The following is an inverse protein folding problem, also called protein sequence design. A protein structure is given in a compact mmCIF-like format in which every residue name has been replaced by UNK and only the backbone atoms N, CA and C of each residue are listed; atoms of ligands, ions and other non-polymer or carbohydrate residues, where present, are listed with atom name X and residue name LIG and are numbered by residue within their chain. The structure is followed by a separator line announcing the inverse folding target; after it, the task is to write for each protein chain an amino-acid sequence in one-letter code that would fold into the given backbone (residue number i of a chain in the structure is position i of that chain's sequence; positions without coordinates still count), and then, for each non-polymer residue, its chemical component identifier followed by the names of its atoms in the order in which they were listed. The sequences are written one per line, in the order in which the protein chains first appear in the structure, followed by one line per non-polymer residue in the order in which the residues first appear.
data_IF_306993590555
#
_entry.id   IF_306993590555
#
_cell.length_a   1.000
_cell.length_b   1.000
_cell.length_c   1.000
_cell.angle_alpha   90.00
_cell.angle_beta   90.00
_cell.angle_gamma   90.00
#
_symmetry.space_group_name_H-M   'P 1'
#
loop_
_entity.id
_entity.type
_entity.pdbx_description
1 polymer ?
#
# COMPACT_ATOMS: atom_id res chain seq x y z
N UNK A 1 1.67 -2.82 -23.70
CA UNK A 1 1.46 -3.35 -22.40
C UNK A 1 1.88 -2.71 -20.96
N UNK A 2 0.77 -2.84 -20.08
CA UNK A 2 0.62 -2.02 -18.78
C UNK A 2 0.96 -3.19 -17.70
N UNK A 3 1.70 -2.60 -16.24
CA UNK A 3 1.46 -3.35 -15.11
C UNK A 3 0.19 -2.56 -14.66
N UNK A 4 -0.15 -3.74 -13.47
CA UNK A 4 -1.09 -3.47 -12.75
C UNK A 4 -0.62 -3.97 -11.09
N UNK A 5 -0.88 -3.23 -10.11
CA UNK A 5 -0.85 -3.57 -8.59
C UNK A 5 -1.34 -4.65 -8.65
N UNK A 6 -1.52 -5.89 -7.86
CA UNK A 6 -2.40 -6.71 -8.11
C UNK A 6 -2.68 -6.51 -6.29
N UNK A 7 -4.30 -7.47 -5.99
CA UNK A 7 -4.51 -7.57 -4.78
C UNK A 7 -5.01 -8.74 -4.83
N UNK A 8 -4.77 -9.49 -4.28
CA UNK A 8 -4.92 -11.21 -3.57
C UNK A 8 -5.64 -11.55 -2.46
N UNK A 9 -5.88 -10.16 -1.49
CA UNK A 9 -6.55 -10.27 0.00
C UNK A 9 -8.41 -10.32 -0.23
N UNK A 10 -9.06 -11.20 0.75
CA UNK A 10 -9.86 -11.40 0.48
C UNK A 10 -11.07 -10.98 1.70
N UNK A 11 -11.91 -9.57 1.52
CA UNK A 11 -12.73 -8.85 1.92
C UNK A 11 -13.31 -9.32 2.95
N UNK A 12 -12.85 -9.36 4.29
CA UNK A 12 -13.45 -9.98 5.35
C UNK A 12 -14.91 -9.30 6.12
N UNK A 13 -15.66 -8.79 5.59
CA UNK A 13 -17.07 -8.24 5.67
C UNK A 13 -17.79 -9.44 6.58
N UNK A 14 -18.44 -8.57 8.31
CA UNK A 14 -18.59 -9.28 8.91
C UNK A 14 -18.99 -10.34 10.07
N UNK A 15 -17.26 -10.73 10.44
CA UNK A 15 -16.47 -11.26 11.12
C UNK A 15 -15.61 -10.47 12.11
N UNK A 16 -15.16 -11.16 13.43
CA UNK A 16 -14.39 -10.95 14.36
C UNK A 16 -12.95 -11.10 13.21
N UNK A 17 -11.85 -10.31 13.50
CA UNK A 17 -10.50 -10.47 12.68
C UNK A 17 -9.40 -10.78 13.31
N UNK A 18 -8.95 -11.85 13.14
CA UNK A 18 -7.74 -12.46 13.84
C UNK A 18 -6.21 -10.97 13.57
N UNK A 19 -5.37 -11.18 14.31
CA UNK A 19 -3.98 -10.96 13.86
C UNK A 19 -3.28 -11.65 12.80
N UNK A 20 -3.57 -12.90 12.71
CA UNK A 20 -3.13 -13.64 11.15
C UNK A 20 -3.76 -13.06 10.35
N UNK A 21 -4.94 -13.17 10.22
CA UNK A 21 -6.08 -12.37 9.47
C UNK A 21 -5.97 -11.14 8.76
N UNK A 22 -5.57 -10.25 9.72
CA UNK A 22 -5.48 -8.69 9.32
C UNK A 22 -3.96 -8.81 8.55
N UNK A 23 -2.87 -9.40 9.19
CA UNK A 23 -1.46 -9.29 8.73
C UNK A 23 -1.50 -10.25 6.90
N UNK A 24 -2.16 -11.24 6.97
CA UNK A 24 -2.68 -11.75 6.03
C UNK A 24 -2.90 -10.79 4.47
N UNK A 25 -4.30 -9.66 5.13
CA UNK A 25 -4.47 -9.39 4.15
C UNK A 25 -3.57 -7.68 3.59
N UNK A 26 -3.18 -7.54 4.81
CA UNK A 26 -2.06 -6.33 4.11
C UNK A 26 -0.80 -6.48 3.89
N UNK A 27 -0.69 -8.13 3.89
CA UNK A 27 0.40 -8.38 3.15
C UNK A 27 -0.24 -8.78 1.74
N UNK A 28 -1.36 -8.63 1.39
CA UNK A 28 -1.74 -9.17 0.30
C UNK A 28 -1.73 -7.92 -1.58
N UNK A 29 -0.85 -7.45 -0.99
CA UNK A 29 -1.14 -6.46 -1.61
C UNK A 29 0.47 -5.80 -2.33
N UNK A 30 0.20 -6.03 -3.63
CA UNK A 30 1.85 -6.37 -4.74
C UNK A 30 1.80 -4.82 -5.81
N UNK A 31 2.50 -4.29 -5.61
CA UNK A 31 3.04 -3.31 -6.49
C UNK A 31 4.69 -3.17 -7.04
N UNK A 32 4.51 -4.15 -8.42
CA UNK A 32 5.56 -4.62 -9.20
C UNK A 32 6.67 -3.30 -9.21
N UNK A 33 6.13 -2.20 -9.38
CA UNK A 33 6.98 -0.65 -9.46
C UNK A 33 7.01 0.36 -8.54
N UNK A 34 6.33 -0.06 -7.30
CA UNK A 34 6.05 1.16 -5.85
C UNK A 34 5.60 2.29 -6.39
N UNK A 35 4.95 2.28 -7.39
CA UNK A 35 4.61 3.71 -7.57
C UNK A 35 3.05 4.38 -6.89
N UNK A 36 2.42 2.80 -5.64
CA UNK A 36 1.58 3.41 -5.02
C UNK A 36 2.26 3.23 -3.56
N UNK A 37 3.36 3.85 -3.20
CA UNK A 37 4.39 3.87 -2.14
C UNK A 37 3.53 4.08 -0.63
N UNK A 38 2.58 5.51 -0.88
CA UNK A 38 1.82 5.69 0.27
C UNK A 38 0.89 4.82 0.49
N UNK A 39 0.28 4.26 -0.21
CA UNK A 39 -0.80 3.39 -0.29
C UNK A 39 0.06 1.91 0.74
N UNK A 40 1.32 1.69 0.28
CA UNK A 40 2.02 0.15 0.83
C UNK A 40 2.21 0.98 2.50
N UNK A 41 2.58 1.63 2.47
CA UNK A 41 3.59 2.68 3.61
C UNK A 41 1.89 2.79 4.60
N UNK A 42 1.34 3.33 4.35
CA UNK A 42 -0.21 2.65 5.35
C UNK A 42 -0.58 1.35 5.61
N UNK A 43 -0.33 0.43 4.73
CA UNK A 43 -0.33 -0.96 5.19
C UNK A 43 0.38 -1.49 6.64
N UNK A 44 1.37 -0.78 5.91
CA UNK A 44 2.33 -0.98 7.18
C UNK A 44 2.63 0.00 8.25
N UNK A 45 1.68 0.84 8.71
CA UNK A 45 1.67 1.34 9.73
C UNK A 45 0.14 0.89 10.36
N UNK A 46 -0.70 0.25 9.51
CA UNK A 46 -1.75 -0.25 10.29
C UNK A 46 -0.96 -1.67 10.76
N UNK A 47 -0.49 -2.79 10.22
CA UNK A 47 0.37 -3.66 10.94
C UNK A 47 1.07 -3.51 11.74
N UNK A 48 1.87 -2.32 12.19
CA UNK A 48 2.90 -2.25 13.29
C UNK A 48 1.70 -1.92 14.33
N UNK A 49 0.57 -0.66 13.88
CA UNK A 49 -0.38 -0.82 15.49
C UNK A 49 -0.90 -2.19 15.65
N UNK A 50 -1.11 -3.16 14.55
CA UNK A 50 -1.73 -4.30 15.08
C UNK A 50 -0.79 -4.79 15.85
N UNK A 51 0.38 -5.19 15.54
CA UNK A 51 1.11 -5.73 16.25
C UNK A 51 1.70 -5.17 17.88
N UNK A 52 1.32 -4.06 17.75
CA UNK A 52 0.94 -3.20 19.10
C UNK A 52 -0.06 -3.92 20.43
N UNK A 53 -0.90 -4.28 19.34
CA UNK A 53 -2.23 -4.63 20.03
C UNK A 53 -2.64 -5.68 20.42
N UNK A 54 -1.65 -6.78 19.77
CA UNK A 54 -1.80 -8.36 20.56
C UNK A 54 -0.29 -8.81 19.98
N UNK A 55 0.27 -9.57 20.51
CA UNK A 55 1.37 -11.03 20.10
C UNK A 55 1.08 -11.76 19.25
N UNK A 56 -0.73 -12.48 19.92
CA UNK A 56 -0.88 -13.61 19.73
C UNK A 56 -1.53 -13.85 18.36
N UNK A 57 -1.49 -15.03 17.10
CA UNK A 57 -1.72 -14.54 16.08
C UNK A 57 -3.16 -15.10 15.76
N UNK A 58 -4.19 -15.66 17.10
CA UNK A 58 -5.46 -16.28 17.17
C UNK A 58 -6.24 -14.94 17.74
N UNK A 59 -5.74 -13.95 18.42
CA UNK A 59 -6.48 -12.95 18.87
C UNK A 59 -6.95 -12.32 17.90
N UNK A 60 -8.72 -11.63 18.32
CA UNK A 60 -9.11 -10.55 17.87
C UNK A 60 -8.33 -9.42 17.60
N UNK A 61 -8.59 -8.85 16.87
CA UNK A 61 -7.80 -7.57 16.61
C UNK A 61 -9.08 -6.53 17.52
N UNK A 62 -8.95 -5.14 17.80
CA UNK A 62 -9.55 -4.05 18.39
C UNK A 62 -10.51 -3.64 17.21
N UNK A 63 -11.62 -3.50 17.42
CA UNK A 63 -12.71 -3.02 15.71
C UNK A 63 -11.83 -1.64 15.47
N UNK A 64 -11.39 -1.14 15.54
CA UNK A 64 -11.11 0.61 15.16
C UNK A 64 -10.05 -0.28 14.17
N UNK A 65 -9.16 -0.94 14.67
CA UNK A 65 -8.11 -1.45 13.67
C UNK A 65 -8.33 -2.38 12.33
N UNK A 66 -8.98 -2.98 12.89
CA UNK A 66 -10.07 -3.76 11.89
C UNK A 66 -10.61 -3.27 10.91
N UNK A 67 -11.24 -2.05 11.48
CA UNK A 67 -11.84 -1.16 9.88
C UNK A 67 -11.14 -0.43 9.14
N UNK A 68 -10.30 -0.02 9.57
CA UNK A 68 -8.75 0.22 8.96
C UNK A 68 -8.43 -0.46 7.96
N UNK A 69 -7.94 -2.14 8.39
CA UNK A 69 -7.74 -2.87 7.45
C UNK A 69 -8.76 -3.13 6.69
N UNK A 70 -9.71 -3.28 6.53
CA UNK A 70 -11.22 -3.18 5.83
C UNK A 70 -11.27 -2.22 4.62
N UNK A 71 -11.03 -0.68 4.96
CA UNK A 71 -10.99 -0.02 4.61
C UNK A 71 -9.54 0.24 3.31
N UNK A 72 -8.67 -0.32 3.98
CA UNK A 72 -7.45 -0.12 3.18
C UNK A 72 -7.49 -1.32 2.26
N UNK A 73 -7.84 -2.86 2.25
CA UNK A 73 -8.50 -3.58 1.11
C UNK A 73 -9.22 -3.37 0.33
N UNK A 74 -10.18 -2.20 0.82
CA UNK A 74 -10.76 -1.72 -0.31
C UNK A 74 -10.46 -0.96 -1.21
N UNK A 75 -9.81 -0.25 -0.68
CA UNK A 75 -8.95 0.42 -1.75
C UNK A 75 -7.77 -0.15 -2.78
N UNK A 76 -7.23 -1.29 -2.16
CA UNK A 76 -6.37 -2.07 -2.65
C UNK A 76 -6.86 -2.37 -3.93
N UNK A 77 -8.28 -2.42 -3.52
CA UNK A 77 -9.11 -3.31 -4.92
C UNK A 77 -9.42 -2.79 -6.19
N UNK A 78 -9.26 -1.71 -5.59
CA UNK A 78 -9.82 -0.48 -6.62
C UNK A 78 -8.99 -0.27 -7.46
N UNK A 79 -7.20 0.40 -6.49
CA UNK A 79 -5.73 0.64 -7.06
C UNK A 79 -5.90 -0.46 -8.01
N UNK A 80 -5.54 -1.61 -8.00
CA UNK A 80 -5.68 -3.13 -8.66
C UNK A 80 -6.17 -3.04 -9.61
N UNK A 81 -7.66 -2.06 -9.92
CA UNK A 81 -8.21 -2.02 -10.77
C UNK A 81 -8.40 -1.11 -12.03
N UNK A 82 -7.45 0.23 -11.73
CA UNK A 82 -7.79 1.34 -12.38
C UNK A 82 -6.44 2.04 -12.91
N UNK A 83 -5.91 1.68 -12.21
CA UNK A 83 -4.50 1.97 -12.77
C UNK A 83 -3.30 1.07 -13.26
N UNK A 84 -3.34 1.27 -14.92
CA UNK A 84 -2.52 0.82 -15.32
C UNK A 84 -0.96 1.58 -15.53
N UNK A 85 0.44 1.05 -14.89
CA UNK A 85 1.63 1.37 -15.20
C UNK A 85 1.67 0.95 -16.16
N UNK A 86 2.59 2.24 -16.90
CA UNK A 86 3.36 2.03 -18.40
C UNK A 86 4.72 0.92 -17.95
N UNK A 87 5.14 0.26 -18.92
CA UNK A 87 6.41 -0.35 -18.64
C UNK A 87 7.65 0.72 -19.01
N UNK A 88 7.43 1.68 -20.10
CA UNK A 88 8.18 2.23 -20.36
C UNK A 88 7.21 4.12 -20.53
N UNK A 89 7.77 4.96 -19.80
CA UNK A 89 7.72 6.66 -20.02
C UNK A 89 9.01 7.13 -20.26
N UNK A 90 8.59 7.66 -21.38
CA UNK A 90 9.16 8.74 -22.19
C UNK A 90 10.03 10.35 -21.85
N UNK A 91 10.76 9.92 -21.35
CA UNK A 91 10.85 11.40 -20.14
C UNK A 91 12.45 12.26 -20.95
N UNK A 92 11.30 13.80 -21.26
CA UNK A 92 12.34 14.03 -22.58
C UNK A 92 12.23 15.83 -21.67
N UNK A 93 12.05 15.51 -20.25
CA UNK A 93 12.01 16.41 -18.79
C UNK A 93 12.58 16.14 -17.53
N UNK A 94 13.26 16.89 -16.57
CA UNK A 94 14.18 17.09 -15.59
C UNK A 94 12.89 15.93 -14.72
N UNK A 95 14.27 15.14 -14.05
CA UNK A 95 13.33 14.56 -12.92
C UNK A 95 13.13 15.27 -11.27
N UNK A 96 12.43 15.24 -10.57
CA UNK A 96 12.49 14.93 -9.07
C UNK A 96 12.80 14.00 -8.11
N UNK A 97 13.39 13.85 -6.99
CA UNK A 97 13.71 12.91 -6.33
C UNK A 97 13.18 13.70 -5.32
N UNK A 98 12.30 13.12 -4.85
CA UNK A 98 12.22 13.40 -2.69
C UNK A 98 12.43 12.13 -1.75
N UNK A 99 13.01 12.81 -0.91
CA UNK A 99 13.24 11.50 0.21
C UNK A 99 12.68 11.87 1.35
N UNK A 100 12.20 11.18 2.01
CA UNK A 100 11.54 11.16 3.48
C UNK A 100 12.75 10.82 4.31
N UNK A 101 12.88 11.77 5.38
CA UNK A 101 14.26 11.93 6.35
C UNK A 101 13.04 11.74 7.85
N UNK A 102 11.99 11.28 7.87
CA UNK A 102 11.01 11.20 9.09
C UNK A 102 11.72 9.45 9.47
N UNK A 103 11.89 9.22 11.02
CA UNK A 103 11.70 8.09 11.42
C UNK A 103 10.68 7.24 10.87
N UNK A 104 10.06 8.00 10.59
CA UNK A 104 8.39 6.92 10.37
C UNK A 104 8.21 6.48 9.24
N UNK A 105 8.65 7.03 8.39
CA UNK A 105 8.25 6.79 6.79
C UNK A 105 9.53 6.81 5.97
N UNK A 106 10.42 5.90 5.61
CA UNK A 106 11.36 5.12 4.56
C UNK A 106 10.62 5.15 3.39
N UNK A 107 10.86 6.75 2.36
CA UNK A 107 10.30 6.85 1.22
C UNK A 107 11.14 7.90 0.31
N UNK A 108 11.30 7.09 -0.82
CA UNK A 108 11.81 7.58 -2.05
C UNK A 108 10.53 7.83 -3.13
N UNK A 109 10.42 9.34 -3.43
CA UNK A 109 10.02 9.33 -4.65
C UNK A 109 9.78 10.46 -5.77
N UNK A 110 10.63 9.32 -6.84
CA UNK A 110 10.65 10.41 -8.04
C UNK A 110 9.13 10.07 -9.24
N UNK A 111 9.47 11.64 -9.26
CA UNK A 111 8.93 12.46 -10.75
C UNK A 111 8.90 13.26 -11.64
N UNK A 112 8.68 12.71 -12.79
CA UNK A 112 8.60 14.24 -13.91
C UNK A 112 7.88 15.44 -13.48
N UNK A 113 8.95 16.58 -14.31
CA UNK A 113 8.68 18.39 -13.73
C UNK A 113 7.56 18.10 -14.92
N UNK A 114 7.47 17.56 -16.39
CA UNK A 114 6.46 17.48 -17.20
C UNK A 114 4.85 17.10 -17.13
N UNK A 115 4.80 16.27 -15.88
CA UNK A 115 3.86 15.32 -15.62
C UNK A 115 3.81 15.21 -14.27
N UNK A 116 3.28 16.01 -13.52
CA UNK A 116 3.37 15.69 -11.45
C UNK A 116 2.56 14.64 -11.82
N UNK A 117 1.49 13.79 -12.19
CA UNK A 117 0.83 11.93 -11.76
C UNK A 117 1.84 11.22 -12.29
N UNK A 118 2.93 11.63 -12.89
CA UNK A 118 4.07 10.32 -13.08
C UNK A 118 4.99 10.45 -12.05
N UNK A 119 4.93 9.73 -11.20
CA UNK A 119 5.38 8.70 -10.46
C UNK A 119 6.57 7.45 -11.13
N UNK A 120 7.82 7.80 -11.30
CA UNK A 120 8.59 6.76 -11.52
C UNK A 120 9.06 5.44 -10.71
N UNK A 121 9.12 5.86 -9.70
CA UNK A 121 9.71 4.58 -8.75
C UNK A 121 9.20 5.40 -7.47
N UNK A 122 8.68 4.38 -6.46
CA UNK A 122 9.05 4.81 -5.23
C UNK A 122 9.02 3.45 -4.21
N UNK A 123 9.54 3.83 -2.89
CA UNK A 123 9.87 2.99 -2.22
C UNK A 123 9.85 3.30 -0.97
#
# INVERSE_FOLDING_TARGET
DAFYATFSGGLLKGYPMTKRQSCAVLASFYDPLGLLVEHDMRARSIWRDVNKSTTEWESIIPSPLKDEVCDWASISTRLSKSMPTPRFVHLDSPLILSTDASINAWGADLRSTSTLSVRLAGK
#
